data_IF_035203022560
#
_entry.id   IF_035203022560
#
_cell.length_a   1.000
_cell.length_b   1.000
_cell.length_c   1.000
_cell.angle_alpha   90.00
_cell.angle_beta   90.00
_cell.angle_gamma   90.00
#
_symmetry.space_group_name_H-M   'P 1'
#
loop_
_entity.id
_entity.type
_entity.pdbx_description
1 polymer ?
#
# COMPACT_ATOMS: atom_id res chain seq x y z
N UNK A 1 -0.37 20.15 4.41
CA UNK A 1 1.08 19.03 4.33
C UNK A 1 1.61 19.59 2.91
N UNK A 2 2.82 19.67 2.59
CA UNK A 2 3.18 20.50 1.51
C UNK A 2 2.98 19.66 -0.20
N UNK A 3 2.62 18.38 -0.51
CA UNK A 3 2.69 17.44 -1.71
C UNK A 3 1.04 17.26 -1.48
N UNK A 4 -0.01 17.61 -0.51
CA UNK A 4 -1.52 18.00 -0.40
C UNK A 4 -2.15 18.19 -2.04
N UNK A 5 -1.80 19.55 -2.25
CA UNK A 5 -2.50 20.16 -3.58
C UNK A 5 -1.92 19.06 -4.81
N UNK A 6 -0.77 18.18 -4.65
CA UNK A 6 -0.11 17.53 -6.23
C UNK A 6 -1.23 16.44 -5.95
N UNK A 7 -1.09 15.76 -4.52
CA UNK A 7 -1.55 14.45 -4.48
C UNK A 7 -3.01 14.32 -4.98
N UNK A 8 -4.12 15.64 -4.33
CA UNK A 8 -5.21 15.80 -5.35
C UNK A 8 -5.80 15.95 -6.09
N UNK A 9 -5.01 17.26 -6.80
CA UNK A 9 -4.40 17.29 -8.46
C UNK A 9 -4.90 15.55 -8.88
N UNK A 10 -3.96 14.98 -8.91
CA UNK A 10 -3.55 13.21 -9.26
C UNK A 10 -4.70 12.65 -9.17
N UNK A 11 -5.23 12.45 -8.11
CA UNK A 11 -6.86 12.00 -7.29
C UNK A 11 -7.77 12.32 -8.30
N UNK A 12 -8.11 13.65 -9.00
CA UNK A 12 -9.30 14.42 -9.47
C UNK A 12 -9.05 13.65 -10.68
N UNK A 13 -7.77 13.89 -10.96
CA UNK A 13 -7.09 13.27 -12.79
C UNK A 13 -7.56 11.64 -12.67
N UNK A 14 -7.53 11.01 -11.80
CA UNK A 14 -7.73 9.68 -11.77
C UNK A 14 -8.56 9.49 -11.74
N UNK A 15 -10.08 9.89 -10.78
CA UNK A 15 -11.51 10.18 -10.45
C UNK A 15 -11.65 9.42 -9.25
N UNK A 16 -10.54 9.49 -8.49
CA UNK A 16 -10.79 8.99 -7.18
C UNK A 16 -10.22 10.37 -5.72
N UNK A 17 -10.94 11.48 -6.04
CA UNK A 17 -10.21 12.23 -4.67
C UNK A 17 -10.72 12.29 -3.32
N UNK A 18 -11.82 11.49 -3.38
CA UNK A 18 -12.53 10.93 -2.42
C UNK A 18 -11.52 10.18 -1.49
N UNK A 19 -10.41 9.55 -1.88
CA UNK A 19 -9.51 8.69 -1.34
C UNK A 19 -7.86 9.82 -1.11
N UNK A 20 -7.95 11.33 -1.30
CA UNK A 20 -7.07 11.77 -1.13
C UNK A 20 -6.18 11.83 0.25
N UNK A 21 -6.82 11.65 1.34
CA UNK A 21 -5.92 11.22 2.52
C UNK A 21 -5.71 9.59 2.70
N UNK A 22 -6.27 8.77 2.25
CA UNK A 22 -5.52 7.48 1.98
C UNK A 22 -4.29 7.70 1.27
N UNK A 23 -4.12 8.30 0.05
CA UNK A 23 -2.83 8.66 -0.47
C UNK A 23 -1.78 9.27 -0.22
N UNK A 24 -2.27 10.45 0.91
CA UNK A 24 -1.57 10.86 1.58
C UNK A 24 -0.71 10.01 3.08
N UNK A 25 -1.88 9.16 3.36
CA UNK A 25 -1.45 8.06 4.46
C UNK A 25 -0.52 7.45 3.72
N UNK A 26 -0.56 6.48 2.61
CA UNK A 26 0.38 5.72 1.51
C UNK A 26 1.71 6.72 1.73
N UNK A 27 1.61 7.67 1.25
CA UNK A 27 3.02 8.32 0.88
C UNK A 27 3.68 8.77 2.34
N UNK A 28 2.69 8.90 3.49
CA UNK A 28 4.03 9.01 4.63
C UNK A 28 3.88 7.78 5.14
N UNK A 29 3.86 6.50 4.89
CA UNK A 29 4.27 5.31 5.03
C UNK A 29 5.32 4.37 4.16
N UNK A 30 5.56 5.14 2.86
CA UNK A 30 6.32 4.66 2.30
C UNK A 30 7.58 5.33 2.13
N UNK A 31 7.44 6.67 2.67
CA UNK A 31 8.71 7.61 2.40
C UNK A 31 8.76 8.59 3.71
N UNK A 32 7.60 8.99 4.47
CA UNK A 32 7.76 10.39 4.99
C UNK A 32 7.59 11.42 4.51
N UNK A 33 7.65 11.44 3.15
CA UNK A 33 7.94 12.87 2.55
C UNK A 33 9.66 12.69 2.40
N UNK A 34 10.21 11.98 2.24
CA UNK A 34 11.53 12.18 2.73
C UNK A 34 12.32 11.39 1.25
N UNK A 35 11.58 10.64 0.70
CA UNK A 35 12.37 10.38 -0.50
C UNK A 35 12.22 11.35 -2.02
N UNK A 36 12.92 11.26 -3.10
CA UNK A 36 12.52 11.43 -3.77
C UNK A 36 11.63 10.87 -4.77
N UNK A 37 11.44 9.32 -4.96
CA UNK A 37 10.12 8.60 -4.84
C UNK A 37 9.49 8.52 -3.69
N UNK A 38 8.76 9.42 -3.49
CA UNK A 38 7.94 9.86 -3.04
C UNK A 38 7.07 8.77 -1.89
N UNK A 39 6.21 8.43 -3.30
CA UNK A 39 5.02 7.27 -3.39
C UNK A 39 5.57 5.72 -3.32
N UNK A 40 7.03 5.54 -3.15
CA UNK A 40 7.77 4.16 -3.57
C UNK A 40 6.98 3.52 -5.16
N UNK A 41 6.69 4.60 -6.23
CA UNK A 41 5.83 4.16 -7.02
C UNK A 41 6.38 3.02 -8.31
N UNK A 42 7.98 3.52 -8.27
CA UNK A 42 8.54 2.51 -9.43
C UNK A 42 8.68 1.98 -9.53
N UNK A 43 8.11 0.74 -8.69
CA UNK A 43 7.75 -0.86 -9.24
C UNK A 43 6.56 -0.88 -9.76
N UNK A 44 5.74 -0.13 -9.26
CA UNK A 44 4.35 -0.64 -10.15
C UNK A 44 4.23 0.66 -11.43
N UNK A 45 5.09 1.01 -11.97
CA UNK A 45 5.49 1.45 -13.38
C UNK A 45 6.63 0.54 -14.26
N UNK A 46 6.90 -0.39 -13.49
CA UNK A 46 8.05 -1.49 -14.14
C UNK A 46 9.42 -0.76 -14.41
N UNK A 47 9.59 -0.05 -13.43
CA UNK A 47 11.01 0.98 -13.50
C UNK A 47 11.77 0.46 -12.38
N UNK A 48 13.26 0.29 -12.29
CA UNK A 48 14.33 0.16 -10.80
C UNK A 48 13.48 1.22 -9.41
N UNK A 49 13.20 0.56 -8.45
CA UNK A 49 13.43 1.33 -7.11
C UNK A 49 13.98 2.44 -7.22
N UNK A 50 13.20 2.99 -6.62
CA UNK A 50 13.90 5.31 -6.37
C UNK A 50 13.99 5.84 -7.77
N UNK A 51 13.65 5.48 -9.07
CA UNK A 51 13.91 5.94 -10.07
C UNK A 51 12.87 7.27 -10.38
N UNK A 52 12.18 7.50 -9.90
CA UNK A 52 10.88 8.50 -9.94
C UNK A 52 11.10 9.66 -9.38
N UNK A 53 10.97 10.91 -9.78
CA UNK A 53 10.93 12.13 -9.12
C UNK A 53 9.78 12.35 -8.45
N UNK A 54 9.94 13.49 -7.60
CA UNK A 54 8.51 13.36 -6.86
C UNK A 54 7.11 13.84 -7.67
N UNK A 55 7.16 14.82 -8.10
CA UNK A 55 5.75 14.67 -8.94
C UNK A 55 5.51 13.66 -9.87
N UNK A 56 6.07 12.71 -10.63
CA UNK A 56 6.11 11.82 -11.39
C UNK A 56 6.15 10.65 -10.35
N UNK A 57 6.53 10.69 -9.08
CA UNK A 57 5.85 9.56 -8.11
C UNK A 57 4.57 9.59 -7.74
N UNK A 58 4.50 10.80 -7.29
CA UNK A 58 2.76 11.11 -7.00
C UNK A 58 1.82 11.00 -8.11
N UNK A 59 1.90 11.46 -9.38
CA UNK A 59 1.21 10.27 -10.40
C UNK A 59 0.89 9.80 -11.09
N UNK A 60 2.18 8.79 -10.50
CA UNK A 60 2.32 6.97 -10.44
C UNK A 60 1.42 6.09 -9.46
N UNK A 61 1.70 7.19 -8.15
CA UNK A 61 1.05 6.19 -6.42
C UNK A 61 -0.05 6.22 -7.33
N UNK A 62 -0.74 7.91 -7.54
CA UNK A 62 -2.47 7.81 -7.78
C UNK A 62 -2.88 7.33 -8.97
N UNK A 63 -2.10 6.57 -9.87
CA UNK A 63 -2.60 6.01 -11.08
C UNK A 63 -2.42 4.65 -10.97
N UNK A 64 -1.63 4.25 -9.99
CA UNK A 64 -1.54 2.70 -9.33
C UNK A 64 -2.71 2.48 -8.12
N UNK A 65 -2.86 3.54 -7.25
CA UNK A 65 -3.95 3.44 -6.47
C UNK A 65 -5.29 3.32 -6.94
N UNK A 66 -5.62 3.94 -8.13
CA UNK A 66 -6.82 4.25 -8.55
C UNK A 66 -6.97 2.75 -9.64
N UNK A 67 -6.20 2.37 -10.24
CA UNK A 67 -6.18 0.53 -10.93
C UNK A 67 -6.31 -0.39 -9.99
N UNK A 68 -6.09 -0.16 -8.63
CA UNK A 68 -5.86 -1.50 -7.82
C UNK A 68 -7.70 -1.22 -7.06
N UNK A 69 -8.46 0.23 -6.57
CA UNK A 69 -9.46 0.83 -6.14
C UNK A 69 -10.57 0.00 -7.10
N UNK A 70 -10.13 -0.24 -8.51
CA UNK A 70 -11.20 -0.54 -9.31
C UNK A 70 -11.28 -1.80 -9.48
N UNK A 71 -9.79 -2.51 -9.51
CA UNK A 71 -10.31 -3.82 -9.79
C UNK A 71 -10.56 -3.87 -8.30
N UNK A 72 -10.30 -3.89 -6.82
CA UNK A 72 -10.97 -4.51 -5.66
C UNK A 72 -12.85 -4.02 -5.63
N UNK A 73 -13.03 -2.94 -6.07
CA UNK A 73 -14.56 -2.38 -6.47
C UNK A 73 -14.98 -3.63 -6.94
N UNK A 74 -14.71 -4.25 -8.20
CA UNK A 74 -14.67 -5.28 -9.21
C UNK A 74 -14.92 -6.59 -8.26
N UNK A 75 -14.14 -7.10 -7.41
CA UNK A 75 -14.00 -7.73 -6.82
C UNK A 75 -14.79 -8.26 -5.19
N UNK A 76 -15.58 -7.14 -5.01
CA UNK A 76 -16.02 -6.65 -3.75
C UNK A 76 -15.31 -6.64 -2.31
N UNK A 77 -14.19 -6.20 -2.98
CA UNK A 77 -12.85 -5.92 -1.65
C UNK A 77 -13.10 -4.82 -0.98
N UNK A 78 -12.37 -4.83 0.67
CA UNK A 78 -12.71 -3.51 1.01
C UNK A 78 -11.60 -2.82 0.97
N UNK A 79 -11.34 -1.52 1.49
CA UNK A 79 -10.64 -0.48 1.54
C UNK A 79 -8.90 -1.17 1.78
N UNK A 80 -9.33 -1.84 2.84
CA UNK A 80 -8.04 -2.57 3.64
C UNK A 80 -7.69 -3.27 2.81
N UNK A 81 -7.88 -4.04 2.15
CA UNK A 81 -7.82 -5.49 1.03
C UNK A 81 -6.98 -4.31 -0.25
N UNK A 82 -7.56 -2.90 -0.37
CA UNK A 82 -7.11 -2.15 -1.94
C UNK A 82 -5.56 -1.43 -1.23
N UNK A 83 -6.02 -1.05 0.26
CA UNK A 83 -4.57 -0.40 0.34
C UNK A 83 -3.24 -1.34 0.75
N UNK A 84 -3.31 -3.16 0.99
CA UNK A 84 -2.77 -3.91 1.05
C UNK A 84 -1.89 -4.41 -0.18
N UNK A 85 -3.12 -4.25 -1.08
CA UNK A 85 -2.58 -4.19 -2.32
C UNK A 85 -1.62 -3.46 -2.82
N UNK A 86 -1.53 -2.06 -2.60
CA UNK A 86 -0.41 -0.93 -3.08
C UNK A 86 0.96 -1.58 -2.78
N UNK A 87 1.08 -2.27 -2.06
CA UNK A 87 2.29 -2.77 -1.36
C UNK A 87 2.26 -4.52 -1.52
N UNK A 88 1.53 -4.97 -1.86
CA UNK A 88 1.30 -6.61 -2.55
C UNK A 88 1.22 -6.92 -3.87
N UNK A 89 0.88 -5.66 -4.45
CA UNK A 89 0.23 -5.46 -6.07
C UNK A 89 -1.19 -6.53 -5.79
N UNK A 90 -1.70 -6.33 -7.24
CA UNK A 90 -2.46 -6.31 -7.64
C UNK A 90 -2.84 -8.01 -7.56
N UNK A 91 -2.38 -8.96 -7.41
CA UNK A 91 -2.37 -10.22 -7.07
C UNK A 91 -3.07 -10.21 -5.72
N UNK A 92 -2.71 -9.74 -4.44
CA UNK A 92 -3.84 -9.85 -3.11
C UNK A 92 -5.16 -9.89 -3.51
N UNK A 93 -5.87 -8.60 -4.79
CA UNK A 93 -6.90 -8.70 -4.42
C UNK A 93 -7.61 -9.76 -4.89
N UNK A 94 -6.62 -10.57 -6.06
CA UNK A 94 -7.01 -11.76 -6.32
C UNK A 94 -7.25 -12.97 -5.13
N UNK A 95 -6.37 -12.88 -4.48
CA UNK A 95 -6.76 -13.85 -3.03
C UNK A 95 -7.52 -13.06 -2.28
N UNK A 96 -7.39 -12.14 -1.51
CA UNK A 96 -8.68 -11.54 -0.79
C UNK A 96 -10.08 -12.44 -1.62
N UNK A 97 -9.89 -11.93 -2.52
CA UNK A 97 -11.82 -12.29 -3.09
C UNK A 97 -12.32 -13.86 -2.97
N UNK A 98 -11.09 -14.89 -2.46
CA UNK A 98 -11.50 -16.15 -2.23
C UNK A 98 -12.04 -16.49 -1.11
N UNK A 99 -11.65 -14.95 0.15
CA UNK A 99 -12.14 -15.31 1.71
C UNK A 99 -12.58 -13.97 1.70
N UNK A 100 -13.63 -13.77 0.69
CA UNK A 100 -14.84 -13.11 0.66
C UNK A 100 -14.80 -11.11 0.60
N UNK A 101 -13.17 -11.19 0.00
CA UNK A 101 -13.03 -9.81 -0.13
C UNK A 101 -12.63 -9.05 1.51
N UNK A 102 -12.80 -8.98 2.17
CA UNK A 102 -12.52 -9.14 3.82
C UNK A 102 -11.23 -8.49 4.22
N UNK A 103 -10.57 -7.46 4.24
CA UNK A 103 -9.20 -7.61 4.80
C UNK A 103 -9.17 -8.47 6.65
N UNK A 104 -8.10 -9.38 6.60
CA UNK A 104 -7.37 -9.22 7.97
C UNK A 104 -6.23 -9.49 8.13
N UNK A 105 -5.51 -9.17 9.39
CA UNK A 105 -4.26 -9.53 9.22
C UNK A 105 -3.60 -10.85 9.20
N UNK A 106 -4.47 -11.92 9.75
CA UNK A 106 -4.11 -13.60 8.70
C UNK A 106 -3.98 -13.66 7.48
N UNK A 107 -4.72 -12.98 7.17
CA UNK A 107 -5.05 -13.28 5.47
C UNK A 107 -3.92 -12.27 4.40
N UNK A 108 -3.39 -11.28 4.87
CA UNK A 108 -2.13 -10.71 4.76
C UNK A 108 -1.04 -11.60 4.85
N UNK A 109 -0.65 -12.09 6.40
CA UNK A 109 0.09 -13.09 6.75
C UNK A 109 0.51 -14.08 5.60
N UNK A 110 -0.58 -14.96 5.65
CA UNK A 110 -0.79 -16.18 4.89
C UNK A 110 -0.28 -15.53 3.49
N UNK A 111 -0.71 -14.64 2.80
CA UNK A 111 -0.23 -14.26 1.46
C UNK A 111 1.51 -14.15 1.35
N UNK A 112 1.93 -13.16 2.80
CA UNK A 112 3.09 -13.28 2.72
C UNK A 112 4.24 -14.58 2.53
N UNK A 113 3.24 -15.25 3.59
CA UNK A 113 4.07 -16.86 3.91
C UNK A 113 4.28 -17.42 2.80
N UNK A 114 3.00 -17.21 1.77
CA UNK A 114 2.93 -18.29 0.49
C UNK A 114 3.88 -17.61 -0.51
N UNK A 115 3.90 -16.54 -0.68
CA UNK A 115 5.03 -15.50 -1.66
C UNK A 115 6.43 -15.48 -1.09
N UNK A 116 6.81 -15.48 -0.10
CA UNK A 116 7.92 -15.60 0.76
C UNK A 116 8.61 -17.31 1.10
N UNK A 117 8.08 -18.28 0.37
CA UNK A 117 8.40 -19.86 0.83
C UNK A 117 8.54 -19.91 2.67
N UNK A 118 7.70 -18.94 3.37
CA UNK A 118 7.37 -19.24 4.50
C UNK A 118 9.42 -18.62 5.39
N UNK A 119 9.35 -17.87 4.12
CA UNK A 119 11.26 -16.92 5.00
C UNK A 119 10.91 -15.56 5.48
N UNK A 120 11.24 -15.23 6.31
CA UNK A 120 11.17 -14.56 7.26
C UNK A 120 12.28 -13.24 7.81
N UNK A 121 12.12 -12.20 7.77
CA UNK A 121 12.96 -10.89 8.30
C UNK A 121 12.33 -10.17 9.57
N UNK A 122 13.83 -10.18 9.86
CA UNK A 122 13.42 -8.96 10.95
C UNK A 122 13.07 -7.73 10.47
N UNK A 123 12.18 -7.46 11.27
CA UNK A 123 11.07 -6.08 11.48
C UNK A 123 10.84 -5.42 12.63
N UNK A 124 12.02 -4.52 13.03
CA UNK A 124 11.77 -3.53 14.51
C UNK A 124 11.06 -2.90 14.65
N UNK A 125 9.96 -2.35 14.10
CA UNK A 125 8.73 -1.55 13.87
C UNK A 125 7.98 -2.20 15.34
N UNK A 126 7.56 -0.99 16.12
CA UNK A 126 6.93 -1.42 17.27
C UNK A 126 5.42 -1.79 17.39
N UNK A 127 4.93 -2.00 16.01
CA UNK A 127 3.63 -3.08 15.92
C UNK A 127 4.18 -4.39 15.92
N UNK A 128 5.24 -4.68 15.44
CA UNK A 128 5.64 -6.13 14.84
C UNK A 128 6.39 -6.46 16.39
N UNK A 129 7.28 -5.79 17.24
CA UNK A 129 7.81 -5.89 18.46
C UNK A 129 7.09 -6.55 19.33
N UNK A 130 5.60 -5.98 18.86
CA UNK A 130 4.95 -5.95 20.44
C UNK A 130 3.86 -7.78 19.46
N UNK A 131 3.51 -8.12 18.42
CA UNK A 131 2.60 -8.64 18.18
C UNK A 131 3.91 -9.74 18.02
N UNK A 132 4.46 -10.05 17.32
CA UNK A 132 5.28 -11.21 16.92
C UNK A 132 6.95 -11.34 17.31
N UNK A 133 7.30 -10.15 18.23
CA UNK A 133 8.60 -10.03 18.58
C UNK A 133 9.21 -9.81 17.39
N UNK A 134 8.68 -9.13 16.75
CA UNK A 134 10.04 -8.02 15.50
C UNK A 134 10.48 -8.31 14.44
N UNK A 135 9.11 -9.61 13.30
CA UNK A 135 9.54 -10.11 12.15
C UNK A 135 8.32 -9.83 11.11
N UNK A 136 8.88 -9.95 9.92
CA UNK A 136 7.29 -10.37 8.89
C UNK A 136 8.37 -11.12 7.95
N UNK A 137 7.24 -12.07 7.46
CA UNK A 137 7.49 -12.79 6.06
C UNK A 137 8.33 -11.84 5.09
N UNK A 138 9.36 -12.34 4.45
CA UNK A 138 9.92 -12.09 3.27
C UNK A 138 9.61 -11.53 2.19
N UNK A 139 8.36 -10.49 2.24
CA UNK A 139 7.41 -10.57 0.70
C UNK A 139 6.37 -9.22 1.02
N UNK A 140 6.73 -8.13 0.67
CA UNK A 140 6.00 -7.05 0.98
C UNK A 140 6.04 -6.27 2.66
N UNK A 141 4.99 -6.03 3.18
CA UNK A 141 4.79 -5.65 4.44
C UNK A 141 3.53 -6.25 4.89
N UNK A 142 3.39 -7.43 5.78
CA UNK A 142 1.74 -7.48 6.13
C UNK A 142 1.32 -6.83 7.34
N UNK A 143 2.28 -6.03 8.02
CA UNK A 143 1.17 -4.61 8.77
C UNK A 143 0.77 -3.35 7.85
N UNK A 144 1.43 -3.46 6.59
CA UNK A 144 1.03 -2.54 5.46
C UNK A 144 -0.58 -1.55 6.04
N UNK A 145 -1.59 -2.47 5.65
CA UNK A 145 -2.78 -1.33 5.73
C UNK A 145 -2.99 -0.96 6.78
N UNK A 146 -2.91 -1.56 8.35
CA UNK A 146 -2.42 -1.24 9.39
C UNK A 146 -1.44 -0.05 9.90
N UNK A 147 -0.61 -0.22 9.15
CA UNK A 147 0.48 1.11 9.29
C UNK A 147 -0.48 2.53 8.42
N UNK A 148 -1.04 2.18 7.55
CA UNK A 148 -1.27 3.42 6.49
C UNK A 148 -2.75 3.85 7.62
N UNK A 149 -3.26 2.85 8.18
CA UNK A 149 -4.58 3.46 8.86
C UNK A 149 -4.41 4.54 10.39
N UNK A 150 -3.10 4.16 10.70
CA UNK A 150 -2.59 4.49 11.58
C UNK A 150 -2.20 6.70 11.63
N UNK A 151 -2.08 6.97 9.69
CA UNK A 151 -2.69 8.14 9.60
C UNK A 151 -4.03 8.71 8.95
N UNK A 152 -5.26 7.77 8.94
CA UNK A 152 -6.46 8.07 8.47
C UNK A 152 -7.24 8.54 9.49
N UNK A 153 -6.75 8.46 11.01
CA UNK A 153 -7.91 8.40 12.28
C UNK A 153 -7.40 10.16 12.71
N UNK A 154 -8.96 10.21 12.53
CA UNK A 154 -8.99 11.57 13.26
C UNK A 154 -9.31 11.51 14.85
#
# INVERSE_FOLDING_TARGET
MYYQPVVQKYAEQNSIPEYTDVLLAIMQVESGGKLTDIMQSSGSAGLPNDSLEEESSIRQGCTYFAHLLRKGKSLDCDLDCIIQAYNYGSGFLDYAAKFNGVYSTELAEKFAEEQSGGNTVQYDNPMAVKENGGWRYAYGNMFYARLVKQYLIE
#
